data_IF_594273261021
#
_entry.id   IF_594273261021
#
_cell.length_a   1.000
_cell.length_b   1.000
_cell.length_c   1.000
_cell.angle_alpha   90.00
_cell.angle_beta   90.00
_cell.angle_gamma   90.00
#
_symmetry.space_group_name_H-M   'P 1'
#
loop_
_entity.id
_entity.type
_entity.pdbx_description
1 polymer ?
#
# COMPACT_ATOMS: atom_id res chain seq x y z
N UNK A 1 -1.19 11.77 7.14
CA UNK A 1 -2.60 11.16 7.65
C UNK A 1 -3.71 11.53 8.52
N UNK A 2 -4.63 11.65 8.30
CA UNK A 2 -5.56 12.22 9.10
C UNK A 2 -6.24 11.54 10.31
N UNK A 3 -5.36 11.94 11.73
CA UNK A 3 -6.11 10.16 12.59
C UNK A 3 -7.50 11.43 13.21
N UNK A 4 -8.21 10.79 13.05
CA UNK A 4 -9.38 10.92 13.63
C UNK A 4 -10.06 9.79 15.22
N UNK A 5 -10.80 10.30 15.30
CA UNK A 5 -11.00 9.92 16.98
C UNK A 5 -12.64 9.96 17.12
N UNK A 6 -13.09 8.55 17.30
CA UNK A 6 -14.93 8.45 17.18
C UNK A 6 -15.31 7.55 18.61
N UNK A 7 -16.61 7.72 18.88
CA UNK A 7 -17.42 7.11 19.77
C UNK A 7 -18.43 6.67 19.34
N UNK A 8 -18.04 5.20 19.42
CA UNK A 8 -18.70 4.21 18.53
C UNK A 8 -19.60 3.33 19.33
N UNK A 9 -21.37 2.96 18.99
CA UNK A 9 -21.06 1.11 19.29
C UNK A 9 -21.23 0.52 18.47
N UNK A 10 -20.40 -0.65 19.05
CA UNK A 10 -20.47 -1.72 18.87
C UNK A 10 -21.56 -2.59 18.12
N UNK A 11 -21.23 -3.05 16.84
CA UNK A 11 -22.88 -3.92 16.37
C UNK A 11 -21.73 -5.40 16.14
N UNK A 12 -20.96 -5.49 15.38
CA UNK A 12 -19.79 -6.96 15.22
C UNK A 12 -18.55 -6.63 15.45
N UNK A 13 -17.69 -7.60 15.67
CA UNK A 13 -16.32 -7.78 16.21
C UNK A 13 -15.70 -9.21 15.42
N UNK A 14 -15.41 -9.14 14.60
CA UNK A 14 -15.01 -10.71 13.59
C UNK A 14 -13.22 -10.76 13.86
N UNK A 15 -12.96 -11.41 14.62
CA UNK A 15 -10.92 -11.91 14.98
C UNK A 15 -11.03 -13.37 14.72
N UNK A 16 -12.21 -14.13 15.07
CA UNK A 16 -11.94 -15.66 15.28
C UNK A 16 -12.77 -16.36 13.54
N UNK A 17 -11.94 -17.20 13.09
CA UNK A 17 -12.39 -17.77 11.76
C UNK A 17 -12.43 -16.54 10.35
N UNK A 18 -11.04 -15.74 10.39
CA UNK A 18 -10.98 -14.93 9.73
C UNK A 18 -9.63 -15.34 8.64
N UNK A 19 -9.93 -14.48 7.60
CA UNK A 19 -8.92 -14.55 6.49
C UNK A 19 -8.35 -12.87 6.53
N UNK A 20 -7.26 -12.54 6.47
CA UNK A 20 -5.89 -13.40 7.04
C UNK A 20 -6.12 -13.52 8.29
N UNK A 21 -5.48 -14.65 8.97
CA UNK A 21 -5.30 -15.04 10.38
C UNK A 21 -4.60 -13.57 11.19
N UNK A 22 -5.49 -13.37 12.03
CA UNK A 22 -4.59 -12.41 13.17
C UNK A 22 -5.20 -10.61 12.55
N UNK A 23 -6.00 -10.67 11.54
CA UNK A 23 -6.42 -9.33 11.27
C UNK A 23 -7.87 -8.85 12.08
N UNK A 24 -8.18 -7.94 12.38
CA UNK A 24 -9.54 -8.12 13.09
C UNK A 24 -10.16 -6.59 12.55
N UNK A 25 -11.83 -7.24 12.57
CA UNK A 25 -13.08 -6.04 11.92
C UNK A 25 -13.60 -6.03 12.92
N UNK A 26 -13.76 -4.66 13.45
CA UNK A 26 -15.58 -4.05 14.31
C UNK A 26 -15.74 -3.27 13.38
N UNK A 27 -17.20 -3.70 13.55
CA UNK A 27 -18.34 -3.31 12.47
C UNK A 27 -19.18 -1.94 13.66
N UNK A 28 -19.00 -1.16 14.04
CA UNK A 28 -19.35 0.02 14.49
C UNK A 28 -20.06 1.41 14.08
N UNK A 29 -21.42 1.32 14.55
CA UNK A 29 -22.02 2.77 14.06
C UNK A 29 -21.97 2.84 12.65
N UNK A 30 -22.27 1.71 11.65
CA UNK A 30 -22.17 1.85 10.47
C UNK A 30 -20.91 2.55 9.52
N UNK A 31 -19.46 2.33 10.55
CA UNK A 31 -18.34 2.32 10.63
C UNK A 31 -17.56 1.09 10.40
N UNK A 32 -16.13 0.78 9.72
CA UNK A 32 -15.54 -0.48 9.31
C UNK A 32 -14.32 0.02 10.00
N UNK A 33 -13.78 -0.58 11.32
CA UNK A 33 -12.48 -1.02 11.72
C UNK A 33 -11.36 -1.69 11.55
N UNK A 34 -10.38 -1.55 10.97
CA UNK A 34 -9.40 -2.86 11.48
C UNK A 34 -8.38 -2.50 11.62
N UNK A 35 -7.47 -3.62 12.07
CA UNK A 35 -6.16 -3.53 12.82
C UNK A 35 -5.53 -4.80 12.98
N UNK A 36 -4.58 -5.23 13.08
CA UNK A 36 -3.80 -6.62 13.24
C UNK A 36 -3.59 -6.42 14.54
N UNK A 37 -4.41 -8.32 15.20
CA UNK A 37 -3.75 -8.06 16.66
C UNK A 37 -2.59 -8.38 17.26
N UNK A 38 -1.64 -8.77 16.20
CA UNK A 38 -0.33 -8.92 16.45
C UNK A 38 0.86 -7.31 16.82
N UNK A 39 -0.35 -6.44 16.22
CA UNK A 39 0.02 -5.12 16.85
C UNK A 39 -0.27 -4.45 17.89
N UNK A 40 -1.03 -4.92 19.15
CA UNK A 40 -1.39 -4.64 20.25
C UNK A 40 -1.21 -5.92 21.19
N UNK A 41 -0.73 -5.31 22.35
CA UNK A 41 -0.60 -6.00 23.79
C UNK A 41 -1.54 -6.68 24.14
N UNK A 42 -2.06 -7.97 24.48
CA UNK A 42 -2.87 -8.13 25.31
C UNK A 42 -4.30 -8.25 24.30
N UNK A 43 -4.29 -8.24 23.28
CA UNK A 43 -5.25 -8.02 22.03
C UNK A 43 -6.37 -8.87 22.45
N UNK A 44 -6.10 -10.29 22.33
CA UNK A 44 -7.06 -11.63 22.55
C UNK A 44 -8.25 -11.21 24.09
N UNK A 45 -7.39 -11.20 24.98
CA UNK A 45 -7.84 -10.42 26.71
C UNK A 45 -9.16 -9.78 26.07
N UNK A 46 -8.45 -8.66 25.43
CA UNK A 46 -9.63 -7.28 24.97
C UNK A 46 -10.67 -7.88 24.31
N UNK A 47 -10.41 -8.68 22.91
CA UNK A 47 -11.36 -8.73 22.40
C UNK A 47 -12.54 -9.93 22.84
N UNK A 48 -11.80 -10.88 23.75
CA UNK A 48 -12.67 -11.52 24.26
C UNK A 48 -14.11 -11.03 25.08
N UNK A 49 -13.72 -9.99 25.47
CA UNK A 49 -14.83 -9.64 26.67
C UNK A 49 -15.58 -8.60 26.01
N UNK A 50 -15.15 -8.29 24.30
CA UNK A 50 -16.00 -7.03 24.26
C UNK A 50 -17.10 -7.89 23.52
N UNK A 51 -18.44 -7.01 23.47
CA UNK A 51 -19.91 -7.55 23.27
C UNK A 51 -20.70 -6.48 22.64
N UNK A 52 -21.31 -7.33 21.90
CA UNK A 52 -22.07 -6.37 20.47
C UNK A 52 -22.84 -5.41 21.82
N UNK A 53 -23.54 -3.65 21.09
CA UNK A 53 -23.62 -2.70 22.04
C UNK A 53 -22.58 -1.96 23.05
N UNK A 54 -21.69 -2.70 23.19
CA UNK A 54 -20.58 -1.76 23.63
C UNK A 54 -19.95 -0.67 23.29
N UNK A 55 -19.72 0.13 23.88
CA UNK A 55 -19.65 1.71 23.53
C UNK A 55 -18.29 1.93 23.47
N UNK A 56 -17.60 2.26 22.48
CA UNK A 56 -16.22 2.25 22.08
C UNK A 56 -15.60 3.26 22.14
N UNK A 57 -14.81 4.10 22.82
CA UNK A 57 -13.83 4.98 21.85
C UNK A 57 -12.49 4.62 20.98
N UNK A 58 -12.64 4.91 19.44
CA UNK A 58 -11.82 4.66 18.81
C UNK A 58 -10.77 5.51 18.28
N UNK A 59 -9.76 5.70 17.79
CA UNK A 59 -8.72 6.69 17.34
C UNK A 59 -8.55 5.44 16.15
N UNK A 60 -8.83 6.42 14.94
CA UNK A 60 -8.23 5.23 13.58
C UNK A 60 -8.17 6.40 12.55
N UNK A 61 -7.40 5.72 11.83
CA UNK A 61 -7.11 6.48 10.32
C UNK A 61 -8.02 5.83 9.04
N UNK A 62 -8.34 6.95 8.39
CA UNK A 62 -9.22 6.38 7.18
C UNK A 62 -8.39 6.29 5.64
N UNK A 63 -9.11 5.07 5.55
CA UNK A 63 -7.84 3.86 4.96
C UNK A 63 -8.93 4.69 3.08
N UNK A 64 -8.51 4.38 1.93
CA UNK A 64 -8.75 4.76 0.65
C UNK A 64 -10.14 4.72 0.39
N UNK A 65 -10.86 3.19 0.26
CA UNK A 65 -11.28 2.27 0.79
C UNK A 65 -12.71 3.30 1.38
N UNK A 66 -12.50 4.10 2.80
CA UNK A 66 -13.63 4.67 3.45
C UNK A 66 -14.25 3.85 4.80
N UNK A 67 -12.88 2.85 4.54
CA UNK A 67 -12.63 1.69 6.18
C UNK A 67 -11.51 2.75 6.87
N UNK A 68 -11.14 2.40 8.22
CA UNK A 68 -10.43 3.04 9.34
C UNK A 68 -9.24 2.20 9.11
N UNK A 69 -7.95 2.02 9.51
CA UNK A 69 -7.18 1.36 10.13
C UNK A 69 -7.06 2.06 11.97
N UNK A 70 -7.45 1.20 13.30
CA UNK A 70 -7.70 1.56 13.98
C UNK A 70 -6.10 1.38 14.73
N UNK A 71 -5.89 2.78 15.78
CA UNK A 71 -4.33 2.54 16.17
C UNK A 71 -4.56 2.59 17.58
N UNK A 72 -5.83 2.87 18.14
CA UNK A 72 -6.21 2.70 19.65
C UNK A 72 -7.83 2.76 20.14
N UNK A 73 -8.06 1.34 20.71
CA UNK A 73 -9.39 1.15 20.93
C UNK A 73 -9.74 1.60 22.32
N UNK A 74 -10.34 2.21 23.28
CA UNK A 74 -10.73 2.21 24.56
C UNK A 74 -12.25 1.65 24.46
N UNK A 75 -12.40 1.06 26.02
CA UNK A 75 -13.48 0.68 26.60
C UNK A 75 -13.29 0.69 28.20
N UNK A 76 -14.53 1.53 28.94
CA UNK A 76 -14.07 1.73 30.30
C UNK A 76 -13.85 0.62 31.44
N UNK A 77 -14.76 -0.44 30.82
CA UNK A 77 -14.68 -1.33 31.82
C UNK A 77 -13.90 -2.75 31.00
N UNK A 78 -13.43 -2.57 29.96
CA UNK A 78 -12.68 -3.62 29.17
C UNK A 78 -11.66 -3.70 28.93
N UNK A 79 -10.95 -2.59 29.30
CA UNK A 79 -9.51 -2.10 29.24
C UNK A 79 -8.93 -1.12 27.99
N UNK A 80 -8.06 -1.28 27.14
CA UNK A 80 -7.74 -0.64 26.37
C UNK A 80 -6.88 -1.48 24.82
N UNK A 81 -6.73 -1.14 24.12
CA UNK A 81 -6.03 -1.77 22.66
C UNK A 81 -5.24 -0.48 22.94
N UNK A 82 -3.71 -0.35 22.80
CA UNK A 82 -2.88 0.57 22.77
C UNK A 82 -1.34 0.50 21.98
N UNK A 83 -1.13 0.91 21.38
CA UNK A 83 0.62 0.70 20.71
C UNK A 83 1.64 0.56 21.59
N UNK A 84 2.44 -0.51 21.26
CA UNK A 84 3.56 -0.24 22.53
C UNK A 84 4.12 0.76 22.46
N UNK A 85 4.02 1.29 23.33
CA UNK A 85 5.00 2.15 24.66
C UNK A 85 6.01 2.30 24.61
N UNK A 86 6.79 1.07 24.45
CA UNK A 86 8.19 0.66 24.93
C UNK A 86 9.15 0.95 23.86
N UNK A 87 8.65 0.90 22.68
CA UNK A 87 9.19 1.66 21.40
C UNK A 87 10.48 2.62 21.71
N UNK A 88 11.55 2.42 21.92
CA UNK A 88 12.20 3.68 22.36
C UNK A 88 14.03 3.08 21.34
N UNK A 89 15.00 3.95 21.72
CA UNK A 89 16.02 4.13 21.13
C UNK A 89 16.79 2.83 21.94
N UNK A 90 17.24 1.95 21.30
CA UNK A 90 18.03 0.71 21.83
C UNK A 90 19.08 0.58 21.30
N UNK A 91 20.04 0.09 21.96
CA UNK A 91 21.69 0.05 21.75
C UNK A 91 21.89 -0.82 19.99
N UNK A 92 20.75 -1.55 19.74
CA UNK A 92 21.14 -2.03 18.37
C UNK A 92 20.69 -1.19 17.44
N UNK A 93 20.00 -0.12 17.24
CA UNK A 93 19.89 0.95 16.24
C UNK A 93 21.53 1.65 16.19
N UNK A 94 21.59 1.86 17.60
CA UNK A 94 23.23 2.72 17.53
C UNK A 94 24.00 2.07 16.68
N UNK A 95 24.21 0.37 16.74
CA UNK A 95 25.16 -0.07 16.23
C UNK A 95 24.95 -0.26 14.31
N UNK A 96 23.80 -0.28 14.87
CA UNK A 96 23.40 -0.01 13.28
C UNK A 96 23.74 0.79 12.30
N UNK A 97 23.53 1.80 12.96
CA UNK A 97 24.07 3.44 12.30
C UNK A 97 25.88 3.65 12.36
N UNK A 98 26.06 3.35 13.62
CA UNK A 98 27.55 3.27 13.28
C UNK A 98 28.55 2.21 12.51
N UNK A 99 27.60 0.87 12.22
CA UNK A 99 27.69 0.13 11.19
C UNK A 99 27.75 0.65 9.45
N UNK A 100 26.52 1.41 9.82
CA UNK A 100 25.91 1.87 8.16
C UNK A 100 26.52 3.06 7.62
N UNK A 101 27.28 4.09 8.60
CA UNK A 101 28.60 5.02 8.26
C UNK A 101 29.83 4.45 8.45
N UNK A 102 30.02 3.66 8.62
CA UNK A 102 32.01 3.27 8.63
C UNK A 102 31.99 2.31 7.25
N UNK A 103 30.34 1.90 6.76
CA UNK A 103 30.56 0.82 5.27
C UNK A 103 30.38 2.65 3.76
N UNK A 104 29.64 3.45 4.69
CA UNK A 104 29.16 5.00 3.61
C UNK A 104 30.44 5.53 3.61
N UNK A 105 31.67 5.42 4.20
CA UNK A 105 32.61 6.15 4.39
C UNK A 105 33.63 5.45 3.28
N UNK A 106 33.89 4.25 2.70
CA UNK A 106 34.30 3.64 1.71
C UNK A 106 33.71 4.07 0.27
N UNK A 107 32.62 5.40 0.42
CA UNK A 107 32.19 5.94 -1.09
C UNK A 107 33.79 6.78 -2.01
N UNK A 108 34.71 7.46 -0.75
CA UNK A 108 35.51 7.49 -1.25
C UNK A 108 36.81 7.13 -2.05
N UNK A 109 36.78 5.62 -1.48
CA UNK A 109 37.59 4.77 -1.80
C UNK A 109 37.13 4.44 -3.12
N UNK A 110 35.62 4.20 -3.27
CA UNK A 110 35.15 3.41 -4.16
C UNK A 110 35.30 4.25 -6.15
N UNK A 111 35.20 5.55 -5.43
CA UNK A 111 35.10 6.68 -6.61
C UNK A 111 36.60 7.22 -7.11
N UNK A 112 37.84 6.95 -6.18
CA UNK A 112 39.05 6.85 -6.03
C UNK A 112 39.60 5.74 -7.02
N UNK A 113 39.21 4.71 -6.37
CA UNK A 113 39.41 3.57 -7.21
C UNK A 113 38.78 3.05 -9.16
N UNK A 114 37.40 4.27 -8.56
CA UNK A 114 36.78 3.91 -10.35
C UNK A 114 37.68 4.98 -11.14
N UNK A 115 38.16 5.65 -10.48
CA UNK A 115 38.82 6.55 -11.57
C UNK A 115 39.90 6.54 -12.35
N UNK A 116 40.81 5.81 -11.17
CA UNK A 116 42.12 5.25 -11.06
C UNK A 116 42.01 4.11 -11.99
N UNK A 117 40.96 3.50 -12.49
CA UNK A 117 40.81 2.15 -12.73
C UNK A 117 41.28 1.87 -14.18
N UNK A 118 42.50 2.14 -14.40
CA UNK A 118 42.78 1.37 -15.61
C UNK A 118 42.45 0.06 -16.02
N UNK A 119 42.12 -0.58 -17.12
CA UNK A 119 41.79 -1.75 -17.84
C UNK A 119 42.64 -3.42 -17.10
N UNK A 120 42.88 -2.86 -15.60
CA UNK A 120 42.94 -3.98 -14.88
C UNK A 120 41.77 -4.33 -14.27
N UNK A 121 42.01 -5.56 -14.61
CA UNK A 121 40.40 -6.33 -13.73
C UNK A 121 40.58 -6.54 -12.47
N UNK A 122 41.56 -6.68 -11.45
CA UNK A 122 42.02 -6.37 -10.35
C UNK A 122 41.27 -5.18 -10.01
N UNK A 123 41.19 -4.08 -10.34
CA UNK A 123 40.80 -2.88 -9.60
C UNK A 123 38.80 -2.97 -9.76
N UNK A 124 38.75 -3.42 -11.02
CA UNK A 124 37.22 -3.77 -11.20
C UNK A 124 36.65 -4.77 -10.29
N UNK A 125 36.85 -5.48 -9.75
CA UNK A 125 36.94 -6.58 -8.95
C UNK A 125 36.97 -5.58 -7.62
N UNK A 126 37.67 -5.03 -7.27
CA UNK A 126 37.92 -4.60 -5.95
C UNK A 126 36.96 -3.05 -6.02
N UNK A 127 36.41 -2.37 -7.16
CA UNK A 127 35.69 -1.51 -6.88
C UNK A 127 34.37 -1.78 -7.18
N UNK A 128 33.53 -3.18 -7.54
CA UNK A 128 32.56 -3.67 -7.18
C UNK A 128 32.48 -4.43 -5.75
N UNK A 129 33.56 -5.03 -5.35
CA UNK A 129 33.68 -4.99 -3.68
C UNK A 129 33.23 -4.05 -2.70
N UNK A 130 34.27 -3.06 -3.11
CA UNK A 130 33.61 -1.46 -2.29
C UNK A 130 32.74 -0.96 -2.48
N UNK A 131 32.27 -0.95 -3.65
CA UNK A 131 31.08 -0.58 -4.30
C UNK A 131 29.64 -0.97 -3.31
N UNK A 132 29.45 -2.70 -3.96
CA UNK A 132 28.53 -3.38 -3.08
C UNK A 132 28.38 -3.24 -1.70
N UNK A 133 29.58 -2.99 -0.68
CA UNK A 133 30.28 -2.43 0.69
C UNK A 133 29.26 -1.19 1.32
N UNK A 134 29.85 -0.17 0.19
CA UNK A 134 29.01 1.01 0.52
C UNK A 134 27.54 1.12 0.20
N UNK A 135 27.04 0.89 -1.14
CA UNK A 135 25.93 0.44 -1.58
C UNK A 135 24.89 -0.05 0.06
N UNK A 136 24.95 -1.70 0.59
CA UNK A 136 24.55 -1.98 1.76
C UNK A 136 24.79 -1.07 3.01
N UNK A 137 26.20 -0.37 3.01
CA UNK A 137 25.85 1.20 4.44
C UNK A 137 25.10 2.08 3.99
N UNK A 138 24.72 2.87 2.84
CA UNK A 138 23.70 3.48 2.42
C UNK A 138 22.45 2.68 2.91
N UNK A 139 21.48 1.42 2.33
CA UNK A 139 20.78 0.60 2.62
C UNK A 139 20.20 0.67 4.15
N UNK A 140 21.39 0.10 4.98
CA UNK A 140 21.17 0.29 6.46
C UNK A 140 21.17 1.48 7.47
N UNK A 141 21.63 2.84 6.67
CA UNK A 141 21.73 3.91 6.84
C UNK A 141 20.02 4.41 6.95
N UNK A 142 18.98 3.86 5.51
CA UNK A 142 17.76 3.95 5.53
C UNK A 142 16.72 3.64 6.47
N UNK A 143 17.57 2.30 6.21
CA UNK A 143 16.14 1.28 7.69
C UNK A 143 16.52 1.86 8.60
N UNK A 144 17.80 2.47 9.39
CA UNK A 144 17.75 2.91 10.89
C UNK A 144 17.08 4.60 10.60
N UNK A 145 17.20 5.34 9.49
CA UNK A 145 16.48 6.53 9.59
C UNK A 145 15.07 6.25 9.68
N UNK A 146 14.38 4.81 8.67
CA UNK A 146 13.56 4.85 8.80
C UNK A 146 12.37 4.52 10.48
N UNK A 147 13.25 3.67 10.99
CA UNK A 147 13.18 3.26 12.66
C UNK A 147 12.89 4.32 13.42
N UNK A 148 13.84 5.35 13.25
CA UNK A 148 14.61 6.57 14.45
C UNK A 148 13.31 7.57 13.92
N UNK A 149 12.81 7.58 12.76
CA UNK A 149 11.49 8.55 12.26
C UNK A 149 10.26 7.70 12.60
N UNK A 150 10.34 6.60 12.59
CA UNK A 150 8.95 5.50 13.31
C UNK A 150 8.88 6.09 14.78
N UNK A 151 10.60 5.68 15.57
CA UNK A 151 10.20 6.09 17.13
C UNK A 151 10.20 7.84 17.29
N UNK A 152 10.62 8.72 16.91
CA UNK A 152 9.87 10.25 17.15
C UNK A 152 8.85 10.61 15.53
N UNK A 153 8.18 9.91 15.78
CA UNK A 153 6.85 10.55 14.82
C UNK A 153 6.04 11.33 16.08
N UNK A 154 6.04 12.64 15.45
CA UNK A 154 4.95 13.48 16.19
C UNK A 154 3.50 12.86 15.71
N UNK A 155 3.00 12.19 15.03
CA UNK A 155 1.99 11.18 14.73
C UNK A 155 1.68 10.75 16.06
N UNK A 156 3.06 9.15 16.08
CA UNK A 156 2.46 8.97 17.24
C UNK A 156 2.52 9.22 18.87
N UNK A 157 3.50 10.20 18.96
CA UNK A 157 3.39 11.20 20.38
C UNK A 157 1.87 11.57 20.25
N UNK A 158 1.20 11.88 18.82
CA UNK A 158 -0.10 12.76 19.42
C UNK A 158 -1.24 11.86 19.41
N UNK A 159 -1.30 10.42 19.09
CA UNK A 159 -1.72 9.28 19.11
C UNK A 159 -2.03 8.77 21.08
N UNK A 160 -0.84 8.74 21.29
CA UNK A 160 -0.77 8.14 22.35
C UNK A 160 -0.94 9.23 23.64
N UNK A 161 -0.82 10.73 23.43
CA UNK A 161 -1.28 11.13 24.16
C UNK A 161 -3.13 11.65 24.14
N UNK A 162 -3.13 11.49 22.81
CA UNK A 162 -4.60 11.36 23.21
C UNK A 162 -5.41 10.19 23.85
N UNK A 163 -4.98 9.27 23.24
CA UNK A 163 -5.48 8.27 24.59
C UNK A 163 -5.15 8.52 26.05
N UNK A 164 -4.45 8.85 26.36
CA UNK A 164 -4.09 9.31 27.71
C UNK A 164 -5.44 10.40 27.90
N UNK A 165 -5.64 11.51 26.97
CA UNK A 165 -6.40 12.63 27.50
C UNK A 165 -8.08 11.98 27.54
N UNK A 166 -8.31 10.79 27.13
CA UNK A 166 -9.59 9.83 26.52
C UNK A 166 -9.83 9.36 27.59
N UNK A 167 -8.64 8.47 28.37
CA UNK A 167 -8.55 7.99 29.89
C UNK A 167 -8.60 8.71 30.76
N UNK A 168 -8.43 10.08 31.20
CA UNK A 168 -8.96 11.05 31.78
C UNK A 168 -10.03 11.53 31.63
N UNK A 169 -11.15 11.02 30.49
CA UNK A 169 -12.21 11.35 30.69
C UNK A 169 -12.14 13.09 30.11
N UNK A 170 -11.62 13.59 29.34
CA UNK A 170 -11.09 15.27 28.48
C UNK A 170 -11.22 15.13 27.04
N UNK A 171 -12.82 14.56 26.85
CA UNK A 171 -13.36 14.50 25.40
C UNK A 171 -14.68 15.46 25.22
N UNK A 172 -14.35 15.75 24.16
CA UNK A 172 -16.41 16.38 23.73
C UNK A 172 -16.84 15.62 22.88
N UNK A 173 -17.95 15.14 23.40
CA UNK A 173 -19.03 14.76 22.12
C UNK A 173 -19.96 15.79 21.37
N UNK A 174 -19.79 15.18 20.36
CA UNK A 174 -20.53 15.67 19.32
C UNK A 174 -21.77 15.95 18.97
N UNK A 175 -22.58 16.19 19.08
CA UNK A 175 -24.09 15.64 18.99
C UNK A 175 -24.98 15.25 17.71
N UNK A 176 -23.40 15.66 16.74
CA UNK A 176 -24.35 15.49 15.03
C UNK A 176 -23.07 14.69 14.60
N UNK A 177 -22.50 14.26 15.35
CA UNK A 177 -20.80 13.80 14.22
C UNK A 177 -20.50 12.30 15.56
N UNK A 178 -20.44 10.99 15.30
CA UNK A 178 -19.73 10.25 16.16
C UNK A 178 -18.59 10.50 16.07
N UNK A 179 -17.86 11.55 15.90
CA UNK A 179 -16.67 12.15 15.69
C UNK A 179 -16.51 12.80 17.13
N UNK A 180 -15.42 12.14 18.24
CA UNK A 180 -15.18 13.15 19.50
C UNK A 180 -14.01 14.15 19.36
N UNK A 181 -14.62 15.51 19.86
CA UNK A 181 -13.07 16.44 20.32
C UNK A 181 -12.17 16.25 21.06
N UNK A 182 -11.41 16.11 21.14
CA UNK A 182 -10.25 16.00 21.99
C UNK A 182 -9.45 17.25 22.38
N UNK A 183 -9.73 17.48 23.37
CA UNK A 183 -9.43 18.55 24.30
C UNK A 183 -7.93 19.20 24.20
N UNK A 184 -7.36 20.12 23.20
CA UNK A 184 -5.91 20.70 22.70
C UNK A 184 -5.25 19.55 21.71
N UNK A 185 -5.74 18.97 21.10
CA UNK A 185 -5.24 17.80 19.66
C UNK A 185 -6.05 18.36 18.39
N UNK A 186 -6.20 18.78 17.78
CA UNK A 186 -6.59 19.26 16.39
C UNK A 186 -6.95 17.99 15.84
N UNK A 187 -7.94 17.92 15.76
CA UNK A 187 -8.58 16.99 14.93
C UNK A 187 -9.13 17.44 13.45
N UNK A 188 -8.28 16.93 12.43
CA UNK A 188 -8.39 17.28 11.34
C UNK A 188 -9.81 16.97 10.66
N UNK A 189 -10.91 18.21 10.28
CA UNK A 189 -11.97 17.57 9.97
C UNK A 189 -12.65 17.31 8.60
N UNK A 190 -13.22 16.09 8.39
CA UNK A 190 -13.19 15.55 7.06
C UNK A 190 -13.68 16.44 5.93
N UNK A 191 -13.16 15.93 5.09
CA UNK A 191 -13.70 16.38 3.34
C UNK A 191 -14.23 15.11 2.90
N UNK A 192 -15.59 15.62 3.43
CA UNK A 192 -16.72 14.47 2.36
C UNK A 192 -16.36 14.24 1.01
N UNK A 193 -16.24 12.53 1.13
CA UNK A 193 -15.75 11.91 -0.55
C UNK A 193 -16.83 12.25 -1.14
N UNK A 194 -16.39 13.44 -2.16
CA UNK A 194 -17.58 13.65 -3.26
C UNK A 194 -17.71 12.42 -4.05
N UNK A 195 -19.05 11.79 -3.55
CA UNK A 195 -19.67 10.77 -4.67
C UNK A 195 -20.03 11.25 -6.02
N UNK A 196 -19.04 10.55 -6.67
CA UNK A 196 -18.71 11.29 -7.91
C UNK A 196 -20.19 10.50 -8.96
N UNK A 197 -21.52 11.22 -9.60
CA UNK A 197 -22.22 10.68 -10.35
C UNK A 197 -21.52 10.19 -11.97
N UNK A 198 -21.47 9.22 -12.19
CA UNK A 198 -21.14 8.65 -13.81
C UNK A 198 -22.50 8.54 -14.76
N UNK A 199 -22.40 8.95 -15.82
CA UNK A 199 -23.06 8.28 -16.69
C UNK A 199 -23.02 6.78 -16.99
N UNK A 200 -24.35 6.63 -16.94
CA UNK A 200 -24.44 5.09 -16.67
C UNK A 200 -24.13 4.44 -18.02
N UNK A 201 -23.01 4.30 -18.82
CA UNK A 201 -22.73 4.00 -20.13
C UNK A 201 -21.65 3.24 -20.18
N UNK A 202 -22.27 1.35 -19.62
CA UNK A 202 -22.31 0.39 -19.83
C UNK A 202 -23.77 -0.53 -20.00
N UNK A 203 -23.68 -1.10 -20.93
CA UNK A 203 -25.22 -1.57 -21.31
C UNK A 203 -24.52 -3.64 -21.63
N UNK A 204 -25.33 -3.97 -20.97
CA UNK A 204 -25.51 -5.46 -21.33
C UNK A 204 -24.46 -6.12 -21.61
N UNK A 205 -23.60 -7.15 -21.17
CA UNK A 205 -23.09 -8.30 -21.21
C UNK A 205 -22.06 -8.62 -20.60
N UNK A 206 -22.30 -8.79 -19.07
CA UNK A 206 -21.17 -8.66 -18.35
C UNK A 206 -21.02 -10.30 -18.43
N UNK A 207 -19.55 -11.45 -19.10
CA UNK A 207 -19.52 -12.61 -19.06
C UNK A 207 -19.03 -13.18 -17.58
N UNK A 208 -19.23 -12.70 -16.80
CA UNK A 208 -18.91 -13.36 -15.51
C UNK A 208 -20.01 -13.89 -14.99
N UNK A 209 -19.45 -15.26 -14.22
CA UNK A 209 -20.11 -16.02 -13.73
C UNK A 209 -20.46 -15.23 -12.12
N UNK A 210 -21.56 -14.81 -11.71
CA UNK A 210 -21.83 -13.86 -10.23
C UNK A 210 -22.60 -15.46 -9.19
N UNK A 211 -21.60 -15.72 -8.12
CA UNK A 211 -22.19 -16.61 -7.11
C UNK A 211 -22.27 -15.38 -5.56
N UNK A 212 -23.23 -15.61 -5.14
CA UNK A 212 -23.33 -14.59 -3.74
C UNK A 212 -23.95 -15.86 -3.12
N UNK A 213 -23.71 -15.59 -1.42
CA UNK A 213 -23.91 -16.47 -0.69
C UNK A 213 -23.01 -15.99 0.87
N UNK A 214 -23.83 -16.76 1.85
CA UNK A 214 -22.81 -16.51 3.22
C UNK A 214 -21.72 -17.62 2.32
N UNK A 215 -20.40 -17.28 2.92
CA UNK A 215 -19.14 -17.71 3.42
C UNK A 215 -19.22 -18.73 4.16
N UNK A 216 -18.41 -19.86 3.92
CA UNK A 216 -17.65 -20.76 4.84
C UNK A 216 -16.50 -21.02 4.46
N UNK A 217 -15.62 -20.70 5.21
CA UNK A 217 -14.06 -20.71 5.55
C UNK A 217 -13.81 -21.92 5.77
N UNK A 218 -12.75 -22.93 4.73
CA UNK A 218 -12.59 -23.90 4.64
C UNK A 218 -11.88 -24.28 4.88
N UNK A 219 -10.50 -24.03 4.27
CA UNK A 219 -9.37 -23.48 4.62
C UNK A 219 -8.47 -22.05 4.48
N UNK A 220 -7.55 -22.36 5.27
CA UNK A 220 -6.51 -21.05 5.47
C UNK A 220 -5.19 -21.29 5.62
N UNK A 221 -4.22 -20.97 3.96
CA UNK A 221 -3.17 -21.71 4.08
C UNK A 221 -2.22 -20.30 4.17
N UNK A 222 -0.98 -20.50 5.07
CA UNK A 222 0.62 -19.99 3.92
C UNK A 222 1.00 -20.82 3.43
N UNK A 223 1.04 -20.41 2.23
CA UNK A 223 2.29 -21.21 1.28
C UNK A 223 3.45 -20.32 1.06
N UNK A 224 4.86 -21.02 1.07
CA UNK A 224 5.71 -20.08 0.69
C UNK A 224 6.49 -21.05 -0.74
N UNK A 225 6.05 -20.37 -1.73
CA UNK A 225 6.62 -20.57 -3.46
C UNK A 225 7.80 -20.18 -3.44
N UNK A 226 9.08 -20.87 -3.56
CA UNK A 226 10.10 -20.49 -4.03
C UNK A 226 9.92 -19.67 -5.46
N UNK A 227 10.14 -19.19 -6.32
CA UNK A 227 10.21 -18.79 -7.45
C UNK A 227 11.53 -18.14 -8.23
N UNK A 228 12.45 -18.78 -8.44
CA UNK A 228 13.76 -18.75 -8.57
C UNK A 228 14.64 -18.52 -7.54
N UNK A 229 14.99 -17.28 -7.33
CA UNK A 229 15.58 -17.26 -6.35
C UNK A 229 14.84 -16.10 -5.16
N UNK A 230 13.88 -15.97 -5.30
CA UNK A 230 12.88 -15.32 -4.44
C UNK A 230 11.51 -16.20 -4.08
N UNK A 231 11.56 -16.56 -2.57
CA UNK A 231 10.86 -16.61 -1.88
C UNK A 231 9.97 -15.48 -1.72
N UNK A 232 8.67 -16.67 -2.39
CA UNK A 232 6.96 -15.21 -2.04
C UNK A 232 6.09 -16.36 -0.90
N UNK A 233 5.39 -15.13 -0.30
CA UNK A 233 4.66 -16.17 0.82
C UNK A 233 3.14 -15.61 0.02
N UNK A 234 2.46 -16.47 -0.30
CA UNK A 234 0.80 -16.61 -0.63
C UNK A 234 -0.03 -17.05 0.50
N UNK A 235 -1.18 -16.84 0.77
CA UNK A 235 -2.06 -17.16 1.14
C UNK A 235 -3.33 -17.75 0.52
N UNK A 236 -3.42 -19.11 0.76
CA UNK A 236 -4.52 -19.58 0.26
C UNK A 236 -5.54 -19.85 0.79
N UNK A 237 -6.45 -19.43 -0.11
CA UNK A 237 -8.26 -19.21 1.04
C UNK A 237 -9.42 -20.26 0.41
N UNK A 238 -9.42 -21.15 1.07
CA UNK A 238 -10.47 -21.62 0.74
C UNK A 238 -12.37 -21.22 0.83
N UNK A 239 -13.07 -20.98 0.30
CA UNK A 239 -14.46 -20.74 0.06
C UNK A 239 -14.95 -21.85 -0.24
N UNK A 240 -15.87 -21.57 0.78
CA UNK A 240 -17.40 -22.74 -0.02
C UNK A 240 -18.49 -21.51 0.17
N UNK A 241 -19.15 -21.17 -0.62
CA UNK A 241 -20.48 -20.34 -1.06
C UNK A 241 -21.46 -20.78 -1.68
N UNK A 242 -22.75 -21.28 -1.39
CA UNK A 242 -23.67 -21.96 -1.35
C UNK A 242 -23.39 -23.05 -2.47
N UNK A 243 -22.43 -24.09 -1.61
CA UNK A 243 -21.82 -25.61 -2.40
C UNK A 243 -21.00 -25.49 -3.21
N UNK A 244 -20.76 -24.21 -3.84
CA UNK A 244 -19.60 -23.92 -4.55
C UNK A 244 -18.32 -23.81 -3.60
N UNK A 245 -17.65 -24.59 -4.21
CA UNK A 245 -15.90 -24.36 -3.83
C UNK A 245 -15.52 -23.59 -4.56
N UNK A 246 -14.27 -22.97 -3.97
CA UNK A 246 -13.59 -21.55 -4.89
C UNK A 246 -12.29 -21.20 -3.51
N UNK A 247 -11.16 -21.30 -4.62
CA UNK A 247 -9.92 -20.84 -3.91
C UNK A 247 -9.32 -19.49 -4.24
N UNK A 248 -9.67 -18.91 -3.15
CA UNK A 248 -8.11 -17.58 -3.09
C UNK A 248 -7.12 -17.65 -3.19
N UNK A 249 -6.08 -17.09 -3.51
CA UNK A 249 -4.81 -17.04 -3.50
C UNK A 249 -4.23 -15.44 -3.60
N UNK A 250 -3.22 -15.23 -2.94
CA UNK A 250 -3.49 -13.58 -2.31
C UNK A 250 -2.30 -13.81 -1.94
N UNK A 251 -1.25 -12.39 -2.22
CA UNK A 251 -0.08 -12.59 -1.58
C UNK A 251 -0.11 -12.31 -0.51
N UNK A 252 1.20 -12.34 0.38
CA UNK A 252 1.22 -12.09 1.73
C UNK A 252 1.45 -10.94 2.40
N UNK A 253 2.15 -10.05 1.50
CA UNK A 253 3.26 -8.69 1.23
C UNK A 253 1.85 -8.28 1.45
N UNK A 254 2.40 -6.83 2.32
CA UNK A 254 1.77 -6.03 3.16
C UNK A 254 1.15 -4.74 1.89
N UNK A 255 0.07 -4.46 2.18
CA UNK A 255 -0.80 -3.49 1.21
C UNK A 255 -0.29 -2.19 1.11
N UNK A 256 0.08 -2.06 -0.66
CA UNK A 256 0.72 -0.99 -0.80
C UNK A 256 -0.30 0.05 -0.39
N UNK A 257 -0.22 1.70 -0.49
CA UNK A 257 -0.81 2.77 -0.62
C UNK A 257 -2.25 2.62 0.17
N UNK A 258 -1.97 2.56 1.89
CA UNK A 258 -3.15 2.68 3.35
C UNK A 258 -4.34 1.99 2.96
N UNK A 259 -4.00 0.80 2.25
CA UNK A 259 -5.34 -0.39 1.91
C UNK A 259 -4.76 -1.22 2.77
N UNK A 260 -5.74 -2.21 3.23
CA UNK A 260 -5.41 -3.10 3.90
C UNK A 260 -5.54 -4.71 3.41
N UNK A 261 -5.13 -5.74 3.74
CA UNK A 261 -5.76 -7.19 3.08
C UNK A 261 -6.68 -7.61 3.06
N UNK A 262 -7.17 -8.56 2.00
CA UNK A 262 -8.07 -8.96 1.54
C UNK A 262 -8.72 -9.49 3.06
N UNK A 263 -9.89 -9.07 3.26
CA UNK A 263 -10.62 -9.65 4.76
C UNK A 263 -11.66 -10.44 4.42
N UNK A 264 -12.43 -11.25 5.09
CA UNK A 264 -13.31 -12.03 5.33
C UNK A 264 -13.76 -12.64 6.41
N UNK A 265 -14.77 -12.57 7.02
CA UNK A 265 -15.15 -13.47 8.39
C UNK A 265 -16.06 -14.53 8.01
N UNK A 266 -15.91 -15.53 8.55
CA UNK A 266 -16.55 -16.58 8.55
C UNK A 266 -18.51 -15.90 8.30
N UNK A 267 -19.29 -16.53 7.94
CA UNK A 267 -20.33 -16.28 7.62
C UNK A 267 -20.99 -14.67 7.01
N UNK A 268 -19.84 -14.34 5.96
CA UNK A 268 -20.16 -12.94 5.75
C UNK A 268 -20.98 -13.25 4.13
N UNK A 269 -21.81 -12.22 4.32
CA UNK A 269 -22.07 -12.79 2.63
C UNK A 269 -21.83 -11.77 1.62
N UNK A 270 -20.95 -12.76 0.63
CA UNK A 270 -20.33 -12.20 -0.54
C UNK A 270 -20.73 -12.51 -1.76
N UNK A 271 -20.52 -11.98 -2.36
CA UNK A 271 -20.45 -11.92 -3.88
C UNK A 271 -19.32 -11.93 -4.77
N UNK A 272 -19.36 -12.74 -5.50
CA UNK A 272 -18.08 -13.24 -5.82
C UNK A 272 -18.02 -13.11 -7.71
N UNK A 273 -17.15 -12.45 -8.55
CA UNK A 273 -16.95 -12.37 -9.81
C UNK A 273 -16.24 -13.58 -10.32
N UNK A 274 -16.68 -14.45 -11.27
CA UNK A 274 -15.22 -15.34 -11.58
C UNK A 274 -15.99 -16.22 -12.86
N UNK A 275 -14.54 -16.29 -13.47
CA UNK A 275 -14.94 -17.06 -15.01
C UNK A 275 -13.97 -18.36 -15.29
N UNK A 276 -14.44 -19.15 -15.64
CA UNK A 276 -13.50 -20.37 -16.16
C UNK A 276 -12.88 -19.90 -17.78
N UNK A 277 -11.72 -20.10 -17.32
CA UNK A 277 -10.62 -19.50 -18.56
C UNK A 277 -10.25 -20.39 -19.45
N UNK A 278 -10.38 -21.78 -18.63
CA UNK A 278 -9.49 -23.03 -19.70
C UNK A 278 -11.11 -23.70 -19.76
N UNK A 279 -11.22 -24.14 -20.41
CA UNK A 279 -12.30 -24.71 -21.59
C UNK A 279 -12.01 -26.50 -20.59
N UNK A 280 -11.36 -26.90 -20.43
CA UNK A 280 -11.14 -28.28 -19.24
C UNK A 280 -10.76 -28.47 -18.07
N UNK A 281 -11.00 -27.03 -17.67
CA UNK A 281 -10.46 -26.90 -16.05
C UNK A 281 -11.57 -26.87 -15.46
N UNK A 282 -11.51 -27.51 -14.10
CA UNK A 282 -12.63 -26.93 -13.20
C UNK A 282 -12.51 -25.35 -12.23
N UNK A 283 -10.85 -24.79 -12.56
CA UNK A 283 -10.57 -24.02 -11.80
C UNK A 283 -10.99 -23.13 -12.32
N UNK A 284 -12.05 -22.40 -11.37
CA UNK A 284 -12.54 -20.98 -11.73
C UNK A 284 -11.53 -19.68 -11.33
N UNK A 285 -11.09 -18.50 -12.31
CA UNK A 285 -10.39 -17.66 -12.01
C UNK A 285 -11.33 -16.52 -11.23
N UNK A 286 -11.00 -16.15 -9.80
CA UNK A 286 -11.62 -14.95 -9.16
C UNK A 286 -11.25 -13.67 -9.73
N UNK A 287 -12.27 -12.95 -10.30
CA UNK A 287 -11.64 -11.43 -10.89
C UNK A 287 -12.22 -10.08 -9.62
N UNK A 288 -12.93 -10.89 -8.81
CA UNK A 288 -13.75 -9.81 -7.73
C UNK A 288 -14.43 -10.37 -7.11
N UNK A 289 -14.12 -10.18 -5.74
CA UNK A 289 -15.39 -9.92 -4.28
C UNK A 289 -16.12 -9.04 -3.85
N UNK A 290 -17.05 -8.98 -3.57
CA UNK A 290 -17.77 -7.75 -2.66
C UNK A 290 -18.32 -8.68 -1.70
N UNK A 291 -18.37 -7.80 -0.44
CA UNK A 291 -18.86 -8.23 1.28
C UNK A 291 -19.89 -7.20 1.28
N UNK A 292 -20.59 -7.79 1.47
CA UNK A 292 -22.21 -7.01 1.69
C UNK A 292 -22.19 -6.58 2.84
N UNK A 293 -21.16 -6.88 4.32
CA UNK A 293 -21.67 -6.99 5.97
C UNK A 293 -20.84 -5.36 5.46
N UNK A 294 -19.30 -5.56 5.29
CA UNK A 294 -18.98 -4.00 5.53
C UNK A 294 -18.92 -3.11 4.22
N UNK A 295 -19.40 -3.67 2.95
CA UNK A 295 -19.62 -3.10 1.66
C UNK A 295 -18.05 -2.73 0.86
N UNK A 296 -17.28 -3.32 1.48
CA UNK A 296 -16.21 -3.27 0.70
C UNK A 296 -15.53 -4.12 -0.50
N UNK A 297 -14.88 -3.77 -1.35
CA UNK A 297 -14.80 -4.13 -2.50
C UNK A 297 -13.38 -4.81 -2.93
N UNK A 298 -13.16 -5.55 -3.35
CA UNK A 298 -12.04 -6.30 -3.77
C UNK A 298 -11.77 -6.40 -5.35
N UNK A 299 -10.92 -6.27 -6.18
CA UNK A 299 -10.53 -6.56 -7.28
C UNK A 299 -9.54 -7.87 -7.47
N UNK A 300 -9.06 -8.99 -7.79
CA UNK A 300 -8.29 -10.21 -7.72
C UNK A 300 -7.70 -9.99 -8.91
N UNK A 301 -5.93 -9.66 -9.31
CA UNK A 301 -5.52 -9.46 -10.44
C UNK A 301 -4.58 -10.50 -10.22
N UNK A 302 -4.17 -11.33 -11.32
CA UNK A 302 -3.26 -12.43 -11.29
C UNK A 302 -1.92 -12.06 -11.26
N UNK A 303 -1.13 -12.64 -11.36
CA UNK A 303 0.54 -12.26 -11.20
C UNK A 303 0.71 -11.62 -12.65
N UNK A 304 1.97 -10.94 -12.49
CA UNK A 304 2.25 -9.88 -13.79
C UNK A 304 1.38 -8.99 -14.37
N UNK A 305 -0.01 -8.93 -14.52
CA UNK A 305 -0.78 -8.13 -15.09
C UNK A 305 -0.16 -6.81 -14.19
N UNK A 306 -0.73 -5.65 -15.06
CA UNK A 306 0.06 -4.21 -14.58
C UNK A 306 -1.72 -3.75 -13.72
N UNK A 307 -1.59 -3.20 -12.71
CA UNK A 307 -2.58 -2.37 -12.04
C UNK A 307 -2.86 -1.06 -12.50
N UNK A 308 -4.05 -0.81 -13.12
CA UNK A 308 -4.23 -0.26 -13.63
C UNK A 308 -3.90 1.22 -13.46
N UNK A 309 -4.26 1.22 -11.93
CA UNK A 309 -4.30 2.78 -11.36
C UNK A 309 -2.59 3.10 -11.13
N UNK A 310 -1.67 2.03 -10.40
CA UNK A 310 -0.29 2.00 -9.89
C UNK A 310 0.48 1.46 -11.08
N UNK A 311 0.36 0.92 -12.08
CA UNK A 311 0.96 0.90 -13.50
C UNK A 311 1.13 2.63 -14.28
N UNK A 312 0.26 3.05 -14.60
CA UNK A 312 0.33 4.34 -14.91
C UNK A 312 1.10 5.75 -14.33
N UNK A 313 0.82 5.64 -12.63
CA UNK A 313 1.54 5.98 -12.06
C UNK A 313 2.76 6.16 -11.83
N UNK A 314 3.08 4.43 -11.45
CA UNK A 314 4.36 3.95 -11.47
C UNK A 314 5.41 4.67 -13.04
N UNK A 315 4.77 4.32 -14.12
CA UNK A 315 5.29 4.50 -15.23
C UNK A 315 5.92 6.06 -15.23
N UNK A 316 4.59 6.83 -15.45
CA UNK A 316 4.65 8.32 -15.27
C UNK A 316 6.01 9.58 -14.60
N UNK A 317 5.85 8.43 -13.24
CA UNK A 317 6.60 8.46 -12.49
C UNK A 317 8.12 8.03 -12.42
N UNK A 318 8.36 7.36 -13.22
CA UNK A 318 9.42 6.77 -13.71
C UNK A 318 10.25 7.61 -14.67
N UNK A 319 9.13 7.81 -15.63
CA UNK A 319 9.81 9.02 -17.01
C UNK A 319 10.20 10.01 -16.60
N UNK A 320 9.75 10.69 -15.40
CA UNK A 320 9.58 11.85 -14.30
C UNK A 320 10.99 11.99 -13.94
N UNK A 321 11.52 10.80 -13.47
CA UNK A 321 12.48 10.49 -12.77
C UNK A 321 13.84 10.50 -13.56
N UNK A 322 13.31 9.56 -14.47
CA UNK A 322 14.85 9.23 -15.79
C UNK A 322 14.99 10.80 -16.59
N UNK A 323 14.07 11.30 -16.75
CA UNK A 323 13.99 12.98 -17.45
C UNK A 323 14.64 13.42 -16.57
N UNK A 324 14.82 13.99 -15.05
CA UNK A 324 15.50 14.18 -14.51
C UNK A 324 16.87 14.17 -14.04
N UNK A 325 17.17 12.71 -14.38
CA UNK A 325 18.68 12.08 -14.64
C UNK A 325 18.85 12.74 -15.91
N UNK A 326 18.31 12.73 -16.55
CA UNK A 326 19.26 12.98 -18.30
C UNK A 326 19.14 14.80 -17.96
N UNK A 327 18.66 15.45 -17.57
CA UNK A 327 18.82 17.00 -16.92
C UNK A 327 19.72 17.22 -16.10
N UNK A 328 20.02 16.10 -15.27
CA UNK A 328 21.21 16.25 -13.84
C UNK A 328 22.40 16.29 -14.70
N UNK A 329 22.66 15.06 -15.59
CA UNK A 329 23.57 14.45 -16.26
C UNK A 329 23.80 15.56 -17.14
N UNK A 330 23.34 15.83 -18.56
CA UNK A 330 23.30 17.54 -19.09
C UNK A 330 23.92 18.56 -18.26
N UNK A 331 23.33 18.98 -17.27
CA UNK A 331 24.27 19.99 -16.35
C UNK A 331 25.11 19.78 -15.79
N UNK A 332 25.26 18.30 -15.42
CA UNK A 332 27.01 18.06 -14.70
C UNK A 332 27.99 17.82 -15.80
N UNK A 333 27.76 17.17 -16.64
CA UNK A 333 29.12 17.24 -17.48
C UNK A 333 29.57 18.82 -18.54
N UNK A 334 28.28 19.62 -18.48
CA UNK A 334 28.49 21.23 -18.32
C UNK A 334 29.20 21.77 -17.84
N UNK A 335 28.89 21.67 -16.21
CA UNK A 335 29.68 22.17 -15.21
C UNK A 335 31.15 21.70 -15.35
N UNK A 336 31.22 20.24 -15.70
CA UNK A 336 32.99 19.58 -15.67
C UNK A 336 33.21 20.40 -16.60
N UNK A 337 32.81 20.37 -17.99
CA UNK A 337 33.47 21.03 -18.59
C UNK A 337 33.57 22.98 -18.68
N UNK A 338 33.09 23.18 -18.06
CA UNK A 338 33.28 24.80 -17.21
C UNK A 338 34.85 24.86 -16.23
N UNK A 339 34.50 23.93 -15.52
CA UNK A 339 35.45 23.41 -14.28
C UNK A 339 36.64 23.42 -15.43
N UNK A 340 36.70 23.13 -15.94
CA UNK A 340 38.20 21.93 -17.12
C UNK A 340 38.35 23.68 -17.55
N UNK A 341 37.86 24.36 -17.95
CA UNK A 341 38.08 25.57 -18.93
C UNK A 341 38.32 26.67 -17.78
N UNK A 342 38.32 26.52 -16.25
CA UNK A 342 38.85 27.29 -15.10
C UNK A 342 37.69 28.31 -14.38
N UNK A 343 36.49 27.69 -14.62
CA UNK A 343 35.86 27.77 -13.87
C UNK A 343 34.72 29.21 -14.24
N UNK A 344 34.70 29.84 -15.44
CA UNK A 344 34.63 31.41 -15.89
C UNK A 344 33.13 30.61 -16.98
N UNK A 345 32.46 31.16 -16.50
CA UNK A 345 31.22 30.62 -17.38
C UNK A 345 31.03 31.82 -18.74
N UNK A 346 31.13 32.20 -19.65
CA UNK A 346 31.02 32.82 -21.18
C UNK A 346 29.03 32.74 -21.32
N UNK A 347 28.99 33.77 -22.31
CA UNK A 347 27.64 33.60 -22.85
C UNK A 347 27.51 32.13 -23.87
N UNK A 348 28.27 31.79 -24.54
CA UNK A 348 28.57 30.85 -25.45
C UNK A 348 28.06 29.73 -24.36
N UNK A 349 28.93 29.30 -23.49
CA UNK A 349 28.62 28.25 -22.81
C UNK A 349 26.94 28.07 -22.15
N UNK A 350 26.52 29.36 -21.98
CA UNK A 350 25.02 29.42 -21.92
C UNK A 350 24.23 28.95 -23.25
N UNK A 351 24.49 29.65 -24.28
CA UNK A 351 23.89 28.99 -25.27
C UNK A 351 24.36 27.23 -25.68
N UNK A 352 25.79 26.99 -25.72
CA UNK A 352 25.97 25.68 -26.02
C UNK A 352 24.94 24.48 -24.81
N UNK A 353 24.94 25.08 -23.83
CA UNK A 353 23.77 24.21 -22.70
C UNK A 353 22.39 24.18 -23.37
N UNK A 354 21.82 25.56 -24.01
CA UNK A 354 20.57 25.31 -24.28
C UNK A 354 20.84 24.80 -25.43
N UNK A 355 21.78 24.87 -26.80
CA UNK A 355 21.14 24.64 -27.59
C UNK A 355 21.63 22.83 -27.89
N UNK A 356 22.82 21.99 -27.10
CA UNK A 356 23.27 20.83 -27.16
C UNK A 356 21.96 20.36 -25.89
N UNK A 357 21.91 20.81 -25.21
CA UNK A 357 20.76 20.29 -23.72
C UNK A 357 19.46 20.03 -24.15
N UNK A 358 19.62 21.12 -24.92
CA UNK A 358 17.80 21.27 -25.32
C UNK A 358 17.48 20.05 -26.71
N UNK A 359 18.42 19.80 -27.63
CA UNK A 359 18.66 19.01 -28.39
C UNK A 359 18.47 17.55 -27.70
N UNK A 360 19.69 17.34 -26.98
CA UNK A 360 19.85 16.02 -26.26
C UNK A 360 18.13 15.61 -25.55
N UNK A 361 17.82 16.68 -24.69
CA UNK A 361 16.60 16.43 -24.00
C UNK A 361 15.13 16.04 -24.60
N UNK A 362 15.36 16.95 -25.74
CA UNK A 362 13.92 15.98 -26.81
C UNK A 362 14.31 15.25 -27.52
N UNK A 363 15.40 14.67 -27.57
CA UNK A 363 15.80 13.30 -28.71
C UNK A 363 15.09 12.36 -26.95
N UNK A 364 15.41 12.39 -25.94
CA UNK A 364 15.35 11.71 -25.25
C UNK A 364 13.62 11.94 -24.44
N UNK A 365 12.55 13.11 -24.47
CA UNK A 365 11.92 13.09 -24.36
C UNK A 365 10.83 11.98 -25.41
N UNK A 366 11.54 12.69 -26.35
CA UNK A 366 10.52 11.66 -28.21
C UNK A 366 11.10 10.10 -27.65
N UNK A 367 11.81 9.86 -27.48
CA UNK A 367 11.74 8.11 -27.10
C UNK A 367 11.32 7.85 -25.90
N UNK A 368 11.34 8.58 -24.57
CA UNK A 368 10.50 7.91 -23.54
C UNK A 368 8.90 8.16 -23.37
N UNK A 369 8.26 9.04 -24.46
CA UNK A 369 6.98 9.16 -24.86
C UNK A 369 6.67 8.01 -25.81
N UNK A 370 7.45 7.71 -26.48
CA UNK A 370 6.93 6.52 -27.31
C UNK A 370 7.28 5.47 -26.78
N UNK A 371 8.53 5.14 -26.06
CA UNK A 371 8.52 3.74 -25.69
C UNK A 371 6.99 3.98 -24.47
N UNK A 372 6.74 4.93 -23.61
CA UNK A 372 5.88 5.15 -22.74
C UNK A 372 4.07 4.69 -23.34
N UNK A 373 3.75 5.57 -24.70
CA UNK A 373 2.85 5.07 -25.88
C UNK A 373 2.60 3.64 -25.54
N UNK A 374 3.72 3.02 -26.23
CA UNK A 374 3.84 1.14 -27.16
C UNK A 374 3.58 0.55 -25.95
N UNK A 375 4.03 0.64 -24.40
CA UNK A 375 3.48 0.31 -23.07
C UNK A 375 2.16 0.56 -22.94
N UNK A 376 2.08 1.47 -22.61
CA UNK A 376 0.44 1.97 -22.45
C UNK A 376 -0.59 1.40 -23.89
N UNK A 377 -0.41 0.92 -25.18
CA UNK A 377 -1.35 0.47 -26.08
C UNK A 377 -1.27 -0.83 -25.80
N UNK A 378 0.17 -1.47 -25.36
CA UNK A 378 -0.06 -2.74 -24.73
C UNK A 378 -0.69 -3.24 -23.64
N UNK A 379 -0.66 -2.20 -22.95
CA UNK A 379 -1.85 -2.52 -21.73
C UNK A 379 -3.33 -2.72 -21.83
N UNK A 380 -3.30 -1.46 -22.96
CA UNK A 380 -4.77 -1.35 -23.16
C UNK A 380 -5.26 -2.59 -24.34
N UNK A 381 -4.36 -3.11 -24.96
CA UNK A 381 -4.60 -4.69 -25.97
C UNK A 381 -4.89 -5.42 -24.60
N UNK A 382 -4.11 -5.57 -23.96
CA UNK A 382 -4.24 -6.97 -22.82
C UNK A 382 -5.37 -6.86 -22.33
N UNK A 383 -6.05 -5.47 -21.73
CA UNK A 383 -7.40 -5.68 -21.41
C UNK A 383 -8.88 -5.62 -22.07
N UNK A 384 -8.63 -5.31 -23.39
CA UNK A 384 -9.61 -5.47 -24.59
C UNK A 384 -9.49 -6.95 -25.15
N UNK A 385 -8.41 -7.21 -25.42
CA UNK A 385 -8.67 -8.71 -25.90
C UNK A 385 -8.54 -9.71 -25.17
N UNK A 386 -7.50 -9.85 -23.73
CA UNK A 386 -6.98 -11.01 -23.07
C UNK A 386 -8.80 -11.60 -22.30
N UNK A 387 -8.86 -12.25 -22.12
CA UNK A 387 -9.97 -12.83 -21.38
C UNK A 387 -9.73 -12.56 -20.06
N UNK A 388 -8.33 -12.89 -19.70
CA UNK A 388 -8.11 -12.63 -18.04
C UNK A 388 -8.30 -10.58 -17.80
N UNK A 389 -7.64 -10.09 -19.06
CA UNK A 389 -7.79 -8.38 -18.89
C UNK A 389 -8.86 -8.14 -18.79
N UNK A 390 -9.78 -8.66 -19.90
CA UNK A 390 -11.40 -8.26 -19.74
C UNK A 390 -12.61 -8.43 -18.60
N UNK A 391 -12.08 -9.94 -17.98
CA UNK A 391 -12.81 -10.32 -16.88
C UNK A 391 -12.44 -9.53 -15.17
N UNK A 392 -10.92 -9.20 -15.24
CA UNK A 392 -10.79 -7.91 -14.58
C UNK A 392 -11.33 -6.87 -14.73
N UNK A 393 -11.53 -6.04 -15.85
CA UNK A 393 -11.83 -4.65 -16.04
C UNK A 393 -13.51 -4.61 -15.73
N UNK A 394 -14.19 -5.86 -16.40
CA UNK A 394 -15.69 -5.74 -15.89
C UNK A 394 -15.89 -6.14 -14.44
N UNK A 395 -15.11 -7.05 -13.68
CA UNK A 395 -15.22 -7.33 -12.25
C UNK A 395 -14.92 -5.51 -11.64
N UNK A 396 -13.65 -4.92 -11.79
CA UNK A 396 -13.55 -3.62 -12.10
C UNK A 396 -14.43 -2.31 -11.41
N UNK A 397 -15.47 -2.64 -12.74
CA UNK A 397 -16.16 -1.35 -13.36
C UNK A 397 -17.63 -1.91 -12.34
N UNK A 398 -18.01 -3.47 -12.33
CA UNK A 398 -18.91 -3.98 -11.52
C UNK A 398 -18.97 -3.42 -10.26
N UNK A 399 -18.04 -3.78 -9.42
CA UNK A 399 -17.65 -3.39 -8.06
C UNK A 399 -17.88 -2.14 -7.57
N UNK A 400 -17.16 -1.57 -8.66
CA UNK A 400 -17.45 0.21 -8.92
C UNK A 400 -18.88 0.32 -8.26
N UNK A 401 -19.84 0.21 -9.79
CA UNK A 401 -21.17 0.17 -9.29
C UNK A 401 -21.80 -0.07 -8.14
N UNK A 402 -21.33 -1.45 -7.62
CA UNK A 402 -22.69 -1.65 -6.40
C UNK A 402 -21.93 -1.01 -5.50
N UNK A 403 -20.33 -0.82 -5.17
CA UNK A 403 -20.07 0.05 -4.16
C UNK A 403 -20.66 1.45 -3.97
N UNK A 404 -21.11 2.35 -5.15
CA UNK A 404 -21.46 3.36 -5.61
C UNK A 404 -23.67 2.87 -4.83
N UNK A 405 -24.29 1.74 -5.46
CA UNK A 405 -25.58 2.27 -5.12
C UNK A 405 -25.93 1.86 -3.22
N UNK A 406 -24.57 1.07 -2.79
CA UNK A 406 -24.92 1.23 -1.83
C UNK A 406 -24.02 2.41 -1.03
N UNK A 407 -23.73 3.80 -1.60
CA UNK A 407 -23.74 4.61 -0.99
C UNK A 407 -22.26 5.19 -0.60
N UNK A 408 -21.34 4.08 -1.16
CA UNK A 408 -20.14 3.99 -0.75
C UNK A 408 -18.90 4.76 -2.02
N UNK A 409 -17.87 4.78 -1.72
CA UNK A 409 -17.15 5.60 -2.38
C UNK A 409 -16.47 4.62 -3.26
N UNK A 410 -16.46 4.94 -4.64
CA UNK A 410 -16.03 4.20 -6.00
C UNK A 410 -14.49 3.86 -6.11
N UNK A 411 -14.05 3.73 -4.75
CA UNK A 411 -12.97 2.80 -4.81
C UNK A 411 -13.01 1.64 -4.63
N UNK A 412 -11.81 0.85 -5.08
CA UNK A 412 -11.74 -0.75 -5.31
C UNK A 412 -10.61 -1.27 -4.86
N UNK A 413 -10.44 -1.83 -3.58
CA UNK A 413 -9.12 -2.13 -2.85
C UNK A 413 -8.55 -3.53 -3.74
N UNK A 414 -6.87 -2.98 -4.49
CA UNK A 414 -6.64 -4.40 -5.57
C UNK A 414 -5.38 -4.78 -5.04
N UNK A 415 -6.16 -6.42 -5.13
CA UNK A 415 -5.79 -7.29 -4.38
C UNK A 415 -4.60 -7.93 -5.07
N UNK A 416 -3.22 -8.46 -4.84
CA UNK A 416 -2.08 -9.33 -5.57
C UNK A 416 -2.51 -10.65 -5.58
N UNK A 417 -2.55 -11.64 -6.38
CA UNK A 417 -3.05 -13.02 -6.68
C UNK A 417 -1.94 -13.58 -7.07
#
# INVERSE_FOLDING_TARGET
>A
MRVQYFHVSLTQCDYQNVSPMGMVRLIASQKVFFFNQGDFSNSEIFLERLQQGDTLVICAEEMNDGSYWAEWVYHEKHGRLEPDRTISFNRSLGKQYLISLALMALIPAVYYCFINADDSFLMIILVSLLGCAAFGGIVLFALALAETKHILSPKRKSILKALDLVIDGQYQKSEQEQQIEILGIKSLKNKANKLRKSADNYRDKASLLVTRGKVNITSTLSLTVATGDEEQKLNHVGLQINKSHMDVLISANEPLFNNHNLFIAQGDELEVFHKNIQAHSKEQVIFGIYNHQDGLAYSLIGKGAPQERGFYFGLWGGICLLLMFFVFMAGGLSISETLEKGGYWDYWDWVNIVDTGVLFISFAVTILFGISFLIALCVAIYFKLSQRGNGYYQAQYILKHLRRKNGQTDYVTEVRS
#
